data_IF_321406042126
#
_entry.id   IF_321406042126
#
_cell.length_a   1.000
_cell.length_b   1.000
_cell.length_c   1.000
_cell.angle_alpha   90.00
_cell.angle_beta   90.00
_cell.angle_gamma   90.00
#
_symmetry.space_group_name_H-M   'P 1'
#
loop_
_entity.id
_entity.type
_entity.pdbx_description
1 polymer ?
#
# COMPACT_ATOMS: atom_id res chain seq x y z
N UNK A 1 3.58 -5.30 10.70
CA UNK A 1 3.60 -4.76 9.19
C UNK A 1 4.71 -3.54 9.52
N UNK A 2 5.35 -3.00 8.88
CA UNK A 2 5.57 -2.06 8.37
C UNK A 2 6.21 -1.10 7.20
N UNK A 3 6.40 0.17 7.51
CA UNK A 3 6.78 0.59 5.89
C UNK A 3 7.37 1.69 6.01
N UNK A 4 8.44 1.56 4.99
CA UNK A 4 9.53 2.97 4.50
C UNK A 4 9.20 3.86 3.54
N UNK A 5 9.19 5.47 3.53
CA UNK A 5 9.04 6.02 4.76
C UNK A 5 7.34 5.68 5.72
N UNK A 6 7.27 5.62 7.20
CA UNK A 6 6.06 5.09 7.52
C UNK A 6 5.45 5.86 6.77
N UNK A 7 4.82 7.40 6.84
CA UNK A 7 3.72 8.27 6.66
C UNK A 7 4.01 9.21 6.60
N UNK A 8 3.40 10.80 5.78
CA UNK A 8 3.72 12.22 6.40
C UNK A 8 4.57 12.82 7.32
N UNK A 9 4.37 11.89 8.35
CA UNK A 9 4.52 12.22 10.04
C UNK A 9 6.45 12.48 10.09
N UNK A 10 6.87 11.93 9.19
CA UNK A 10 8.25 12.21 8.78
C UNK A 10 8.49 13.06 8.74
N UNK A 11 7.36 14.43 8.06
CA UNK A 11 8.03 15.59 7.53
C UNK A 11 8.02 16.53 8.45
N UNK A 12 9.18 17.42 8.69
CA UNK A 12 9.11 18.63 9.60
C UNK A 12 7.65 19.63 9.69
N UNK A 13 7.21 19.91 10.71
CA UNK A 13 5.70 21.07 10.49
C UNK A 13 4.08 19.67 10.02
N UNK A 14 4.49 18.67 10.00
CA UNK A 14 3.37 17.75 10.58
C UNK A 14 3.49 16.94 11.27
N UNK A 15 2.56 16.70 11.95
CA UNK A 15 1.99 16.17 12.95
C UNK A 15 0.55 15.69 13.08
N UNK A 16 0.38 14.26 13.90
CA UNK A 16 -0.69 13.73 14.18
C UNK A 16 -1.18 13.33 12.86
N UNK A 17 -0.95 13.04 11.56
CA UNK A 17 -1.89 12.99 10.42
C UNK A 17 -2.14 11.38 10.92
N UNK A 18 -3.68 11.28 10.61
CA UNK A 18 -4.27 10.15 10.77
C UNK A 18 -3.61 8.70 9.79
N UNK A 19 -2.91 9.45 8.40
CA UNK A 19 -2.75 8.22 7.47
C UNK A 19 -1.29 7.78 7.40
N UNK A 20 -1.37 7.14 8.51
CA UNK A 20 -0.38 6.28 8.90
C UNK A 20 -0.06 4.51 8.53
N UNK A 21 0.83 3.91 8.49
CA UNK A 21 0.89 2.32 8.03
C UNK A 21 -0.02 1.49 8.60
N UNK A 22 -0.75 1.57 9.56
CA UNK A 22 -1.13 0.82 10.22
C UNK A 22 -2.92 0.82 9.54
N UNK A 23 -3.24 1.90 8.30
CA UNK A 23 -4.39 1.90 7.19
C UNK A 23 -4.54 1.04 5.92
N UNK A 24 -3.16 -0.05 5.99
CA UNK A 24 -2.72 -0.37 4.99
C UNK A 24 -3.81 -1.77 5.21
N UNK A 25 -3.72 -2.18 6.66
CA UNK A 25 -4.86 -3.39 7.06
C UNK A 25 -5.87 -3.38 7.96
N UNK A 26 -6.14 -1.67 8.05
CA UNK A 26 -7.40 -1.71 9.20
C UNK A 26 -8.48 -2.37 8.64
N UNK A 27 -9.07 -3.20 7.70
CA UNK A 27 -9.96 -3.46 7.14
C UNK A 27 -11.16 -2.70 6.51
N UNK A 28 -10.50 -1.20 5.99
CA UNK A 28 -11.63 -0.23 5.49
C UNK A 28 -10.92 -0.26 4.19
N UNK A 29 -10.90 -1.12 3.18
CA UNK A 29 -10.52 -1.27 1.84
C UNK A 29 -10.86 0.17 0.74
N UNK A 30 -12.05 -0.15 0.84
CA UNK A 30 -13.06 0.51 -0.73
C UNK A 30 -13.77 2.30 0.03
N UNK A 31 -12.63 3.18 0.10
CA UNK A 31 -12.87 4.02 0.92
C UNK A 31 -12.17 5.41 0.36
N UNK A 32 -12.78 6.61 0.77
CA UNK A 32 -12.34 7.66 0.21
C UNK A 32 -11.61 8.75 1.65
N UNK A 33 -12.49 8.35 2.74
CA UNK A 33 -12.63 8.55 3.97
C UNK A 33 -10.44 8.69 4.14
N UNK A 34 -9.97 9.77 4.29
CA UNK A 34 -8.42 9.64 4.31
C UNK A 34 -8.31 9.29 6.19
N UNK A 35 -8.61 9.11 7.16
CA UNK A 35 -8.32 8.61 7.98
C UNK A 35 -8.39 6.82 8.11
N UNK A 36 -8.52 6.31 7.03
CA UNK A 36 -8.82 4.81 6.72
C UNK A 36 -7.60 4.84 5.43
N UNK A 37 -6.94 5.50 5.31
CA UNK A 37 -6.10 5.81 3.83
C UNK A 37 -5.27 6.01 4.61
N UNK A 38 -3.40 5.27 4.01
CA UNK A 38 -2.11 5.19 3.79
C UNK A 38 -1.67 6.42 3.04
N UNK A 39 -0.54 7.24 3.33
CA UNK A 39 -0.27 8.52 2.84
C UNK A 39 1.48 8.41 3.27
N UNK A 40 2.19 8.33 2.53
CA UNK A 40 3.93 8.12 2.49
C UNK A 40 4.20 9.47 1.89
N UNK A 41 5.76 10.37 2.36
CA UNK A 41 6.26 10.99 1.09
C UNK A 41 6.88 10.20 0.08
N UNK A 42 6.87 11.00 -0.80
CA UNK A 42 7.74 10.53 -2.30
C UNK A 42 9.42 11.36 -2.09
N UNK A 43 10.23 9.95 -1.31
CA UNK A 43 11.96 11.02 -1.12
C UNK A 43 12.70 10.53 -2.27
N UNK A 44 13.53 12.06 -2.59
CA UNK A 44 14.42 11.65 -3.44
C UNK A 44 15.11 10.25 -3.69
N UNK A 45 15.12 9.89 -5.00
CA UNK A 45 16.11 8.27 -5.12
C UNK A 45 15.34 7.24 -4.45
N UNK A 46 14.05 7.19 -3.95
CA UNK A 46 13.86 6.38 -2.85
C UNK A 46 12.80 6.10 -3.69
N UNK A 47 11.51 4.30 -3.55
CA UNK A 47 10.41 3.75 -3.58
C UNK A 47 10.08 3.97 -2.00
N UNK A 48 8.86 4.26 -1.81
CA UNK A 48 8.11 3.68 -0.68
C UNK A 48 8.10 2.31 -0.49
N UNK A 49 7.77 1.46 0.18
CA UNK A 49 8.28 0.39 0.72
C UNK A 49 7.48 -0.11 2.18
N UNK A 50 6.72 -1.15 1.73
CA UNK A 50 6.07 -1.87 2.72
C UNK A 50 6.47 -3.41 2.64
N UNK A 51 6.61 -3.33 4.57
CA UNK A 51 7.21 -5.11 5.00
C UNK A 51 5.84 -5.60 5.50
N UNK A 52 5.48 -6.67 5.14
CA UNK A 52 4.23 -7.92 6.11
C UNK A 52 5.29 -9.02 6.44
N UNK A 53 5.72 -8.79 7.90
CA UNK A 53 6.15 -10.16 8.39
C UNK A 53 5.17 -10.90 9.37
N UNK A 54 5.29 -12.27 9.40
CA UNK A 54 5.15 -13.23 10.16
C UNK A 54 5.33 -13.78 10.93
N UNK A 55 5.09 -13.60 12.50
CA UNK A 55 5.77 -14.60 13.47
C UNK A 55 5.95 -15.87 13.32
N UNK A 56 5.72 -16.72 12.10
CA UNK A 56 5.51 -17.81 12.25
C UNK A 56 5.78 -18.28 10.57
N UNK A 57 6.07 -19.18 9.72
CA UNK A 57 5.72 -19.75 8.26
C UNK A 57 4.24 -19.56 8.12
N UNK A 58 3.72 -19.06 7.23
CA UNK A 58 2.42 -18.23 7.13
C UNK A 58 2.60 -18.71 5.41
N UNK A 59 1.34 -19.28 4.89
CA UNK A 59 0.91 -19.59 3.53
C UNK A 59 0.42 -18.59 3.37
N UNK A 60 0.61 -17.36 2.38
CA UNK A 60 -0.28 -16.23 1.81
C UNK A 60 -0.97 -16.69 0.50
N UNK A 61 -2.10 -16.95 0.36
CA UNK A 61 -2.92 -17.25 -0.98
C UNK A 61 -3.01 -16.01 -2.07
N UNK A 62 -3.26 -14.94 -2.00
CA UNK A 62 -3.09 -14.02 -2.09
C UNK A 62 -2.99 -12.62 -2.08
N UNK A 63 -2.68 -11.58 -2.48
CA UNK A 63 -2.38 -9.92 -1.86
C UNK A 63 -3.38 -9.18 -2.84
N UNK A 64 -3.96 -8.39 -1.97
CA UNK A 64 -5.02 -7.46 -2.44
C UNK A 64 -4.79 -6.03 -2.35
N UNK A 65 -4.19 -5.23 -3.39
CA UNK A 65 -4.18 -3.92 -3.38
C UNK A 65 -4.76 -2.74 -3.79
N UNK A 66 -5.11 -2.11 -2.80
CA UNK A 66 -6.29 -1.11 -3.03
C UNK A 66 -6.01 0.32 -3.19
N UNK A 67 -6.04 0.81 -4.17
CA UNK A 67 -5.61 2.14 -4.67
C UNK A 67 -5.73 3.37 -4.08
N UNK A 68 -5.31 4.38 -3.74
CA UNK A 68 -5.35 5.78 -3.27
C UNK A 68 -6.53 6.43 -4.12
N UNK A 69 -7.77 6.55 -3.51
CA UNK A 69 -9.14 6.86 -3.83
C UNK A 69 -9.70 8.33 -3.66
N UNK A 70 -8.72 8.80 -2.32
CA UNK A 70 -9.32 10.46 -1.82
C UNK A 70 -8.66 11.25 -3.46
N UNK A 71 -7.07 11.36 -3.58
CA UNK A 71 -6.95 12.26 -4.65
C UNK A 71 -5.79 11.19 -5.78
N UNK A 72 -7.04 10.88 -6.86
CA UNK A 72 -6.24 9.45 -7.46
C UNK A 72 -5.44 9.54 -8.61
N UNK A 73 -4.74 10.45 -8.22
CA UNK A 73 -3.25 10.77 -9.19
C UNK A 73 -2.24 10.72 -7.90
N UNK A 74 -2.83 10.61 -6.97
CA UNK A 74 -1.74 10.23 -6.23
C UNK A 74 -1.41 8.63 -5.89
N UNK A 75 -2.44 8.20 -6.43
CA UNK A 75 -2.26 6.78 -6.12
C UNK A 75 -1.15 5.89 -6.86
N UNK A 76 -0.75 4.71 -6.34
CA UNK A 76 0.41 3.64 -6.87
C UNK A 76 0.39 3.73 -7.94
N UNK A 77 1.16 4.04 -9.51
CA UNK A 77 1.06 3.12 -10.72
C UNK A 77 1.68 2.24 -10.58
N UNK A 78 3.06 1.99 -10.35
CA UNK A 78 3.68 0.66 -10.72
C UNK A 78 4.19 0.20 -8.85
N UNK A 79 3.89 -1.13 -8.74
CA UNK A 79 4.49 -1.74 -7.62
C UNK A 79 5.41 -3.02 -8.46
N UNK A 80 6.51 -3.20 -7.13
CA UNK A 80 6.83 -4.83 -7.39
C UNK A 80 6.43 -5.28 -6.05
N UNK A 81 6.54 -6.78 -6.03
CA UNK A 81 6.09 -7.42 -5.16
C UNK A 81 6.96 -8.62 -4.99
N UNK A 82 7.65 -8.83 -4.02
CA UNK A 82 8.22 -9.78 -3.28
C UNK A 82 7.79 -10.64 -2.13
N UNK A 83 7.93 -11.75 -1.91
CA UNK A 83 7.72 -13.06 -1.21
C UNK A 83 9.21 -13.48 -0.48
N UNK A 84 9.93 -13.58 0.65
CA UNK A 84 11.18 -13.94 0.46
C UNK A 84 12.30 -14.12 -0.34
N UNK A 85 12.51 -12.52 -0.60
CA UNK A 85 13.12 -11.85 -1.88
C UNK A 85 13.04 -12.68 -3.18
N UNK A 86 12.19 -13.67 -3.25
CA UNK A 86 11.36 -13.32 -4.83
C UNK A 86 10.76 -12.62 -5.25
N UNK A 87 10.84 -12.08 -6.42
CA UNK A 87 9.82 -11.54 -7.16
C UNK A 87 8.86 -11.92 -7.73
N UNK A 88 7.59 -11.93 -7.42
CA UNK A 88 6.18 -12.48 -7.96
C UNK A 88 5.78 -11.89 -8.48
N UNK A 89 5.39 -10.33 -8.53
CA UNK A 89 4.39 -9.44 -9.58
C UNK A 89 5.82 -7.78 -9.73
N UNK A 90 5.48 -7.51 -11.02
CA UNK A 90 6.04 -6.26 -11.38
C UNK A 90 5.14 -5.80 -12.49
N UNK A 91 4.79 -4.65 -12.05
CA UNK A 91 3.05 -4.42 -12.95
C UNK A 91 2.71 -2.92 -12.64
N UNK A 92 1.36 -2.45 -12.80
CA UNK A 92 1.02 -1.42 -12.78
C UNK A 92 -0.44 -1.72 -12.14
N UNK A 93 -0.37 -0.97 -11.14
CA UNK A 93 -1.70 -0.94 -10.42
C UNK A 93 -3.14 0.21 -11.07
N UNK A 94 -4.32 -0.42 -11.05
CA UNK A 94 -5.22 0.15 -11.65
C UNK A 94 -5.63 1.42 -11.31
N UNK A 95 -5.58 2.59 -11.66
CA UNK A 95 -5.28 3.98 -10.72
C UNK A 95 -7.13 4.01 -10.10
N UNK A 96 -7.85 4.42 -9.11
CA UNK A 96 -9.04 4.69 -8.87
C UNK A 96 -9.50 6.20 -9.28
N UNK A 97 -11.08 5.65 -9.33
CA UNK A 97 -12.19 6.91 -10.00
C UNK A 97 -12.88 7.56 -9.01
N UNK A 98 -13.03 8.82 -8.68
CA UNK A 98 -14.55 9.28 -7.91
C UNK A 98 -15.13 8.48 -7.72
N UNK A 99 -15.33 7.28 -8.35
CA UNK A 99 -16.76 6.28 -8.03
C UNK A 99 -16.19 5.12 -7.71
N UNK A 100 -15.25 4.43 -7.43
CA UNK A 100 -14.76 2.90 -8.20
C UNK A 100 -12.87 3.18 -7.46
N UNK A 101 -12.93 2.07 -6.65
CA UNK A 101 -11.42 1.75 -6.26
C UNK A 101 -10.68 1.31 -7.12
N UNK A 102 -9.41 1.49 -7.61
CA UNK A 102 -8.79 0.32 -8.32
C UNK A 102 -8.21 -0.69 -7.57
N UNK A 103 -8.10 -1.82 -7.76
CA UNK A 103 -7.67 -2.62 -6.79
C UNK A 103 -6.82 -3.60 -8.01
N UNK A 104 -5.82 -4.20 -7.67
CA UNK A 104 -4.84 -5.13 -8.11
C UNK A 104 -4.50 -6.25 -7.04
N UNK A 105 -5.14 -7.67 -7.71
CA UNK A 105 -5.51 -8.98 -6.79
C UNK A 105 -4.39 -10.35 -7.63
N UNK A 106 -3.52 -10.19 -6.91
CA UNK A 106 -2.30 -11.22 -7.21
C UNK A 106 -2.82 -12.65 -6.50
N UNK A 107 -2.60 -13.76 -7.09
CA UNK A 107 -2.64 -15.26 -6.62
C UNK A 107 -1.69 -15.61 -6.18
N UNK A 108 -0.90 -16.22 -5.24
CA UNK A 108 0.06 -16.85 -4.69
C UNK A 108 0.17 -18.33 -4.55
N UNK A 109 -1.29 -18.79 -5.36
CA UNK A 109 -1.50 -20.08 -5.44
C UNK A 109 -0.88 -20.78 -6.56
N UNK A 110 0.03 -21.97 -6.27
CA UNK A 110 0.69 -22.98 -8.21
C UNK A 110 -0.58 -23.29 -8.04
N UNK A 111 -0.87 -23.20 -9.80
CA UNK A 111 -1.96 -23.59 -10.35
C UNK A 111 -1.72 -25.54 -10.62
#
# INVERSE_FOLDING_TARGET
LAAYPESVNVLPNVNDDPRTSDKLIDGFNDTENPSHMWLTPILPNRCARVFVVFDFPTYVSRINIYNYRKTTERGARLVTISVDDLIVFSGEVPQSTSYKTGVLSISLREE
#
